data_IF_388426932157
#
_entry.id   IF_388426932157
#
_cell.length_a   1.000
_cell.length_b   1.000
_cell.length_c   1.000
_cell.angle_alpha   90.00
_cell.angle_beta   90.00
_cell.angle_gamma   90.00
#
_symmetry.space_group_name_H-M   'P 1'
#
loop_
_entity.id
_entity.type
_entity.pdbx_description
1 polymer ?
#
# COMPACT_ATOMS: atom_id res chain seq x y z
N UNK A 1 -8.80 -14.68 -4.75
CA UNK A 1 -7.20 -14.54 -4.66
C UNK A 1 -7.71 -13.59 -2.87
N UNK A 2 -8.33 -13.04 -2.81
CA UNK A 2 -8.85 -12.51 -1.25
C UNK A 2 -8.53 -13.45 -0.35
N UNK A 3 -9.81 -13.86 -0.28
CA UNK A 3 -9.31 -15.01 1.06
C UNK A 3 -7.93 -15.75 1.16
N UNK A 4 -7.39 -16.37 0.45
CA UNK A 4 -6.18 -16.76 0.08
C UNK A 4 -5.09 -15.78 0.98
N UNK A 5 -5.26 -14.63 0.71
CA UNK A 5 -4.22 -13.25 1.33
C UNK A 5 -4.98 -13.46 2.62
N UNK A 6 -5.86 -13.16 3.11
CA UNK A 6 -6.50 -13.13 4.56
C UNK A 6 -6.41 -14.30 5.54
N UNK A 7 -6.06 -15.78 4.27
CA UNK A 7 -6.00 -17.13 5.27
C UNK A 7 -4.02 -16.38 5.72
N UNK A 8 -3.79 -16.70 4.67
CA UNK A 8 -1.86 -16.19 5.09
C UNK A 8 -1.37 -15.21 5.43
N UNK A 9 -1.95 -14.03 5.79
CA UNK A 9 -2.08 -13.01 6.99
C UNK A 9 -2.48 -13.21 7.96
N UNK A 10 -3.66 -14.28 8.45
CA UNK A 10 -3.84 -14.63 9.66
C UNK A 10 -2.81 -16.31 10.03
N UNK A 11 -2.58 -16.74 8.83
CA UNK A 11 -1.21 -17.96 9.84
C UNK A 11 -0.30 -17.24 9.78
N UNK A 12 0.17 -16.02 9.33
CA UNK A 12 1.60 -15.24 9.39
C UNK A 12 1.00 -15.23 11.22
N UNK A 13 0.31 -14.06 11.59
CA UNK A 13 0.25 -13.76 13.24
C UNK A 13 0.40 -14.99 13.70
N UNK A 14 -0.87 -16.01 13.90
CA UNK A 14 -0.89 -16.83 14.51
C UNK A 14 0.46 -17.77 14.42
N UNK A 15 1.57 -17.98 14.14
CA UNK A 15 2.98 -18.00 13.68
C UNK A 15 3.93 -17.30 14.45
N UNK A 16 3.75 -16.14 14.75
CA UNK A 16 4.59 -15.33 14.91
C UNK A 16 3.85 -15.11 16.53
N UNK A 17 2.70 -15.61 16.53
CA UNK A 17 2.41 -15.11 18.61
C UNK A 17 2.54 -16.60 19.05
N UNK A 18 2.41 -17.71 18.12
CA UNK A 18 2.42 -19.27 18.97
C UNK A 18 4.04 -19.40 19.28
N UNK A 19 4.97 -18.86 18.91
CA UNK A 19 6.60 -18.45 18.89
C UNK A 19 7.24 -17.79 20.48
N UNK A 20 7.53 -18.94 21.25
CA UNK A 20 8.37 -17.82 22.09
C UNK A 20 9.69 -17.27 21.83
N UNK A 21 9.46 -15.73 21.59
CA UNK A 21 10.46 -15.31 21.24
C UNK A 21 10.97 -14.54 22.55
N UNK A 22 12.25 -14.12 22.12
CA UNK A 22 13.16 -13.31 23.19
C UNK A 22 12.41 -11.90 23.72
N UNK A 23 12.97 -11.18 24.50
CA UNK A 23 12.03 -9.90 25.04
C UNK A 23 12.45 -9.00 23.05
N UNK A 24 13.70 -8.75 23.01
CA UNK A 24 14.47 -8.08 21.99
C UNK A 24 13.82 -8.52 20.42
N UNK A 25 13.18 -9.42 20.85
CA UNK A 25 12.41 -10.19 19.06
C UNK A 25 10.83 -9.33 19.25
N UNK A 26 10.32 -9.18 20.43
CA UNK A 26 9.40 -8.93 20.88
C UNK A 26 8.67 -7.77 20.14
N UNK A 27 9.14 -6.48 19.56
CA UNK A 27 9.38 -5.49 18.96
C UNK A 27 8.87 -5.88 17.50
N UNK A 28 9.40 -6.72 17.07
CA UNK A 28 9.51 -7.02 15.38
C UNK A 28 8.46 -7.77 15.31
N UNK A 29 7.79 -8.38 16.72
CA UNK A 29 6.33 -8.76 16.45
C UNK A 29 5.13 -8.13 16.25
N UNK A 30 5.77 -7.27 16.80
CA UNK A 30 4.49 -5.75 16.48
C UNK A 30 4.22 -5.78 15.01
N UNK A 31 5.44 -5.09 14.47
CA UNK A 31 5.59 -4.74 13.21
C UNK A 31 5.20 -5.15 12.17
N UNK A 32 5.78 -6.52 12.18
CA UNK A 32 5.23 -7.87 10.98
C UNK A 32 3.38 -8.50 11.50
N UNK A 33 2.99 -8.20 12.49
CA UNK A 33 1.54 -7.92 13.35
C UNK A 33 0.69 -6.81 12.68
N UNK A 34 1.42 -6.08 12.19
CA UNK A 34 0.53 -4.51 11.80
C UNK A 34 0.48 -4.93 10.20
N UNK A 35 1.93 -5.21 9.53
CA UNK A 35 1.76 -5.63 8.33
C UNK A 35 0.83 -6.25 7.62
N UNK A 36 0.91 -7.64 8.42
CA UNK A 36 -0.04 -8.47 7.84
C UNK A 36 -1.33 -8.15 8.45
N UNK A 37 -1.74 -7.52 9.59
CA UNK A 37 -3.38 -6.67 9.56
C UNK A 37 -3.81 -5.91 8.46
N UNK A 38 -2.71 -5.28 8.30
CA UNK A 38 -3.12 -4.22 6.63
C UNK A 38 -2.98 -5.18 5.16
N UNK A 39 -2.51 -6.33 5.78
CA UNK A 39 -2.55 -6.85 4.07
C UNK A 39 -3.34 -8.16 4.07
N UNK A 40 -4.18 -8.56 5.52
CA UNK A 40 -5.41 -9.05 5.97
C UNK A 40 -6.67 -8.31 5.46
N UNK A 41 -6.30 -7.14 5.74
CA UNK A 41 -7.91 -5.97 4.99
C UNK A 41 -7.65 -5.73 3.98
N UNK A 42 -6.85 -5.41 3.13
CA UNK A 42 -6.80 -4.79 2.03
C UNK A 42 -7.05 -6.25 1.15
N UNK A 43 -6.66 -7.76 1.74
CA UNK A 43 -7.27 -9.05 0.84
C UNK A 43 -8.56 -8.97 0.65
N UNK A 44 -9.16 -9.17 2.02
CA UNK A 44 -10.34 -8.90 2.35
C UNK A 44 -11.23 -8.20 1.41
N UNK A 45 -11.00 -6.58 1.81
CA UNK A 45 -11.47 -5.82 0.40
C UNK A 45 -11.29 -5.99 -0.98
N UNK A 46 -10.06 -6.69 -1.29
CA UNK A 46 -10.07 -6.61 -2.68
C UNK A 46 -11.11 -8.37 -3.17
N UNK A 47 -11.09 -9.20 -1.90
CA UNK A 47 -11.85 -10.21 -2.23
C UNK A 47 -13.82 -10.05 -1.84
N UNK A 48 -13.82 -8.90 -1.38
CA UNK A 48 -15.54 -8.29 -1.06
C UNK A 48 -15.98 -7.35 -2.00
N UNK A 49 -14.69 -6.81 -3.03
CA UNK A 49 -15.54 -5.35 -3.82
C UNK A 49 -15.21 -5.73 -5.15
N UNK A 50 -13.94 -6.51 -5.39
CA UNK A 50 -13.29 -6.94 -6.81
C UNK A 50 -13.17 -5.45 -7.66
N UNK A 51 -12.32 -4.87 -6.71
CA UNK A 51 -12.10 -3.53 -7.27
C UNK A 51 -11.46 -3.66 -8.92
N UNK A 52 -11.84 -2.78 -10.08
CA UNK A 52 -11.06 -2.68 -11.19
C UNK A 52 -10.51 -1.19 -11.58
N UNK A 53 -10.03 -0.54 -12.01
CA UNK A 53 -9.37 0.55 -12.30
C UNK A 53 -9.39 0.83 -13.19
N UNK A 54 -10.32 1.76 -14.16
CA UNK A 54 -10.47 2.23 -15.55
C UNK A 54 -9.98 3.29 -15.68
N UNK A 55 -9.32 3.79 -16.91
CA UNK A 55 -8.76 5.17 -17.22
C UNK A 55 -9.23 5.60 -18.32
N UNK A 56 -9.91 6.51 -18.58
CA UNK A 56 -10.80 7.03 -19.30
C UNK A 56 -10.26 8.53 -19.81
N UNK A 57 -9.52 8.88 -21.06
CA UNK A 57 -8.97 10.03 -21.15
C UNK A 57 -8.54 11.52 -19.71
N UNK A 58 -9.64 11.61 -19.26
CA UNK A 58 -9.00 12.68 -17.97
C UNK A 58 -9.77 12.04 -16.51
N UNK A 59 -10.14 11.04 -17.09
CA UNK A 59 -11.04 10.01 -15.69
C UNK A 59 -10.61 9.09 -15.26
N UNK A 60 -10.44 8.83 -13.71
CA UNK A 60 -10.22 8.02 -13.26
C UNK A 60 -10.88 7.29 -12.10
N UNK A 61 -11.67 5.68 -12.95
CA UNK A 61 -12.91 5.26 -12.23
C UNK A 61 -12.41 4.13 -11.75
N UNK A 62 -12.84 3.68 -10.40
CA UNK A 62 -12.61 2.44 -9.76
C UNK A 62 -14.08 1.89 -9.77
N UNK A 63 -14.42 0.80 -10.58
CA UNK A 63 -15.88 0.27 -10.64
C UNK A 63 -15.63 -1.42 -9.51
N UNK A 64 -16.38 -1.04 -8.75
CA UNK A 64 -16.59 -2.13 -7.90
C UNK A 64 -17.42 -3.35 -7.92
N UNK A 65 -16.85 -4.68 -8.14
CA UNK A 65 -17.59 -5.64 -8.39
C UNK A 65 -18.01 -6.70 -7.62
N UNK A 66 -18.81 -7.96 -7.45
CA UNK A 66 -19.07 -8.77 -6.62
C UNK A 66 -19.81 -8.19 -5.32
N UNK A 67 -20.04 -8.80 -4.19
CA UNK A 67 -20.50 -8.91 -3.09
C UNK A 67 -21.07 -7.75 -2.67
N UNK A 68 -20.23 -6.37 -2.49
CA UNK A 68 -20.49 -5.18 -2.33
C UNK A 68 -21.27 -4.15 -3.10
N UNK A 69 -22.29 -4.84 -4.16
CA UNK A 69 -22.73 -4.22 -4.88
C UNK A 69 -24.17 -4.34 -4.72
N UNK A 70 -24.40 -5.91 -4.39
CA UNK A 70 -25.98 -5.97 -3.30
C UNK A 70 -26.14 -5.33 -2.36
N UNK A 71 -25.08 -4.88 -1.68
CA UNK A 71 -24.70 -4.37 -0.56
C UNK A 71 -25.51 -2.49 -0.30
N UNK A 72 -25.90 -1.95 0.57
CA UNK A 72 -26.05 -0.16 0.64
C UNK A 72 -25.15 0.45 0.48
N UNK A 73 -25.52 1.81 -0.60
CA UNK A 73 -24.29 2.75 -0.86
C UNK A 73 -23.50 3.24 0.02
N UNK A 74 -23.78 3.10 1.83
CA UNK A 74 -23.43 3.48 3.01
C UNK A 74 -21.79 2.22 3.44
N UNK A 75 -22.40 1.18 2.63
CA UNK A 75 -21.35 -0.10 3.25
C UNK A 75 -20.42 -0.12 1.80
N UNK A 76 -20.61 0.39 0.95
CA UNK A 76 -19.67 0.70 -0.58
C UNK A 76 -18.75 1.76 0.25
N UNK A 77 -19.37 2.91 0.52
CA UNK A 77 -18.41 4.01 0.54
C UNK A 77 -17.46 3.69 1.44
N UNK A 78 -17.82 2.90 2.57
CA UNK A 78 -16.90 3.02 3.59
C UNK A 78 -16.12 1.68 3.45
N UNK A 79 -16.13 0.83 2.21
CA UNK A 79 -15.49 0.30 1.85
C UNK A 79 -13.78 0.45 1.47
N UNK A 80 -14.74 1.51 -0.04
CA UNK A 80 -13.94 2.14 -0.38
C UNK A 80 -12.97 3.32 0.50
N UNK A 81 -13.24 4.01 1.53
CA UNK A 81 -12.63 4.89 2.34
C UNK A 81 -11.68 3.74 2.95
N UNK A 82 -12.12 2.31 3.24
CA UNK A 82 -10.86 1.51 4.03
C UNK A 82 -9.81 1.10 2.75
N UNK A 83 -10.58 0.58 1.66
CA UNK A 83 -9.68 0.53 0.72
C UNK A 83 -8.15 1.73 0.17
N UNK A 84 -9.04 2.72 0.15
CA UNK A 84 -8.41 4.06 -0.09
C UNK A 84 -7.00 3.91 1.14
N UNK A 85 -7.48 3.92 2.07
CA UNK A 85 -6.65 3.66 3.65
C UNK A 85 -5.33 2.88 3.56
N UNK A 86 -5.98 1.79 2.70
CA UNK A 86 -5.34 0.97 2.94
C UNK A 86 -3.63 1.12 1.69
N UNK A 87 -4.49 1.31 0.87
CA UNK A 87 -3.61 1.61 -0.20
C UNK A 87 -2.49 2.62 -0.18
N UNK A 88 -2.91 3.38 0.90
CA UNK A 88 -1.80 4.81 1.40
C UNK A 88 -0.87 3.79 2.69
N UNK A 89 -1.46 2.88 3.71
CA UNK A 89 -0.56 1.84 4.31
C UNK A 89 0.86 0.89 3.66
N UNK A 90 0.37 1.30 2.08
CA UNK A 90 1.12 -0.02 1.50
C UNK A 90 2.57 0.93 1.69
N UNK A 91 3.24 2.29 1.57
CA UNK A 91 4.48 2.87 1.59
C UNK A 91 4.51 3.54 2.86
N UNK A 92 3.73 3.74 3.68
CA UNK A 92 3.47 4.55 4.92
C UNK A 92 3.87 3.36 6.19
N UNK A 93 3.84 2.59 5.53
CA UNK A 93 4.38 1.24 6.95
C UNK A 93 5.84 1.07 6.67
N UNK A 94 6.35 1.33 5.57
CA UNK A 94 7.42 0.59 5.12
C UNK A 94 8.64 1.75 6.28
N UNK A 95 8.75 3.06 6.49
CA UNK A 95 9.38 3.14 7.39
C UNK A 95 9.59 2.79 8.99
N UNK A 96 8.10 2.38 9.42
CA UNK A 96 8.35 1.91 10.52
C UNK A 96 8.91 0.48 11.00
N UNK A 97 8.93 -0.20 9.84
CA UNK A 97 9.79 -1.50 10.01
C UNK A 97 11.29 -1.12 10.03
N UNK A 98 12.01 -0.35 9.17
CA UNK A 98 13.25 0.09 8.83
C UNK A 98 13.60 1.15 10.35
N UNK A 99 13.19 1.82 10.71
CA UNK A 99 13.35 2.47 11.87
C UNK A 99 13.42 1.64 13.02
N UNK A 100 12.45 0.48 13.13
CA UNK A 100 13.04 -0.61 13.92
C UNK A 100 13.94 -1.01 14.14
N UNK A 101 14.48 -1.56 13.01
CA UNK A 101 15.66 -2.27 12.71
C UNK A 101 16.83 -1.41 13.04
N UNK A 102 16.55 -0.05 12.61
CA UNK A 102 18.00 0.68 13.14
C UNK A 102 18.12 0.81 14.29
N UNK A 103 16.91 1.12 14.74
CA UNK A 103 17.34 1.43 16.55
C UNK A 103 17.77 -0.02 17.20
N UNK A 104 16.73 -1.33 16.91
CA UNK A 104 17.32 -2.79 17.62
C UNK A 104 18.77 -2.39 17.25
N UNK A 105 19.55 -1.69 16.15
CA UNK A 105 21.02 -2.34 15.87
C UNK A 105 21.84 -1.57 17.11
N UNK A 106 21.23 0.12 16.76
CA UNK A 106 21.82 1.26 17.25
C UNK A 106 22.02 1.59 18.67
N UNK A 107 20.68 1.62 19.79
CA UNK A 107 20.67 1.87 20.62
C UNK A 107 19.91 0.74 21.29
N UNK A 108 20.47 0.61 22.81
CA UNK A 108 19.85 -0.37 23.74
C UNK A 108 18.46 0.85 24.60
N UNK A 109 17.78 1.17 23.37
CA UNK A 109 16.61 1.69 23.69
C UNK A 109 15.45 0.91 24.21
N UNK A 110 14.95 1.39 25.66
CA UNK A 110 13.56 0.40 26.26
C UNK A 110 12.93 0.07 24.93
N UNK A 111 12.45 -1.03 25.37
CA UNK A 111 11.11 -1.61 23.98
C UNK A 111 9.94 -0.90 23.73
N UNK A 112 9.28 -0.21 24.57
CA UNK A 112 8.31 0.45 24.42
C UNK A 112 8.42 1.44 23.67
N UNK A 113 9.30 2.25 23.94
CA UNK A 113 9.81 3.53 23.32
C UNK A 113 10.28 3.34 21.81
N UNK A 114 11.10 2.61 21.21
CA UNK A 114 11.48 2.04 20.28
C UNK A 114 10.09 1.53 19.30
N UNK A 115 9.23 0.99 19.93
CA UNK A 115 7.68 0.64 18.94
C UNK A 115 7.32 2.39 18.99
N UNK A 116 6.80 3.50 19.85
CA UNK A 116 6.74 4.87 19.49
C UNK A 116 7.20 5.47 18.61
N UNK A 117 8.65 5.07 18.35
CA UNK A 117 9.35 6.21 17.47
C UNK A 117 8.86 5.36 16.08
N UNK A 118 8.79 3.95 15.79
CA UNK A 118 9.19 3.59 14.83
C UNK A 118 7.57 3.60 13.87
N UNK A 119 6.73 3.70 14.50
CA UNK A 119 5.12 3.75 14.28
C UNK A 119 4.83 5.18 14.17
N UNK A 120 5.12 6.08 14.86
CA UNK A 120 5.22 7.59 14.52
C UNK A 120 5.12 8.03 13.42
N UNK A 121 6.35 7.93 12.63
CA UNK A 121 6.37 8.58 11.07
C UNK A 121 5.29 7.89 10.26
N UNK A 122 4.85 6.76 10.44
CA UNK A 122 3.71 5.92 9.67
C UNK A 122 2.20 6.66 10.03
N UNK A 123 1.81 7.03 10.98
CA UNK A 123 0.98 7.46 11.89
C UNK A 123 0.59 9.33 11.49
N UNK A 124 1.89 10.13 11.40
CA UNK A 124 1.56 11.02 11.25
C UNK A 124 1.88 10.97 9.60
N UNK A 125 2.11 9.95 8.80
CA UNK A 125 1.65 10.13 7.21
C UNK A 125 0.03 9.98 7.16
N UNK A 126 -0.52 8.95 7.83
CA UNK A 126 -1.63 8.49 7.84
C UNK A 126 -3.06 9.81 8.15
N UNK A 127 -2.13 10.52 9.17
CA UNK A 127 -2.79 11.49 9.52
C UNK A 127 -3.39 12.58 8.63
N UNK A 128 -1.70 12.88 8.17
CA UNK A 128 -1.46 13.72 6.73
C UNK A 128 -2.40 13.34 5.79
N UNK A 129 -2.61 12.17 5.22
CA UNK A 129 -3.15 11.78 4.41
C UNK A 129 -5.23 11.24 4.88
N UNK A 130 -5.38 11.68 5.91
CA UNK A 130 -6.77 10.90 6.15
C UNK A 130 -7.98 11.76 5.09
N UNK A 131 -7.30 13.14 5.04
CA UNK A 131 -8.59 14.28 4.10
C UNK A 131 -8.68 13.59 2.64
N UNK A 132 -7.99 12.86 2.44
CA UNK A 132 -7.61 11.67 1.08
C UNK A 132 -8.59 11.34 0.90
N UNK A 133 -8.42 10.26 2.26
CA UNK A 133 -9.38 9.13 1.90
C UNK A 133 -10.94 8.80 1.35
N UNK A 134 -11.14 10.04 1.01
CA UNK A 134 -12.49 10.04 1.06
C UNK A 134 -12.60 10.81 -0.95
N UNK A 135 -11.35 11.02 -1.76
CA UNK A 135 -10.92 11.77 -2.45
C UNK A 135 -11.75 11.31 -3.95
N UNK A 136 -11.91 9.41 -3.75
CA UNK A 136 -12.91 9.56 -4.61
C UNK A 136 -14.57 9.22 -4.42
N UNK A 137 -14.63 9.71 -3.64
CA UNK A 137 -16.49 9.90 -3.14
C UNK A 137 -16.98 11.62 -4.43
N UNK A 138 -17.21 11.06 -5.71
CA UNK A 138 -17.19 12.01 -6.35
C UNK A 138 -18.75 12.88 -5.97
N UNK A 139 -19.39 13.85 -6.29
CA UNK A 139 -20.61 14.59 -6.68
C UNK A 139 -21.30 13.62 -7.70
N UNK A 140 -23.06 13.84 -7.13
CA UNK A 140 -24.01 12.72 -8.19
C UNK A 140 -23.56 13.34 -9.17
N UNK A 141 -23.27 14.48 -10.09
CA UNK A 141 -23.36 14.75 -11.40
C UNK A 141 -22.04 14.18 -11.92
N UNK A 142 -20.79 14.25 -11.28
CA UNK A 142 -19.72 13.15 -11.68
C UNK A 142 -19.53 11.90 -11.12
N UNK A 143 -20.49 11.19 -10.40
CA UNK A 143 -20.62 9.96 -10.68
C UNK A 143 -21.53 9.22 -11.64
N UNK A 144 -22.20 9.96 -11.72
CA UNK A 144 -23.26 10.10 -13.32
C UNK A 144 -22.44 10.09 -14.25
N UNK A 145 -21.69 10.88 -14.80
CA UNK A 145 -20.73 10.87 -15.96
C UNK A 145 -19.48 9.71 -16.17
N UNK A 146 -19.45 9.16 -14.88
CA UNK A 146 -18.18 8.34 -14.77
C UNK A 146 -18.85 6.34 -14.88
N UNK A 147 -20.35 6.56 -14.29
CA UNK A 147 -21.24 5.47 -14.62
C UNK A 147 -21.20 4.99 -16.19
N UNK A 148 -21.70 6.53 -16.96
CA UNK A 148 -21.94 6.31 -18.21
C UNK A 148 -20.61 5.62 -19.22
N UNK A 149 -19.66 6.07 -18.47
CA UNK A 149 -18.42 5.88 -19.29
C UNK A 149 -18.16 4.94 -19.08
N UNK A 150 -18.26 3.91 -17.57
CA UNK A 150 -18.42 2.21 -17.29
C UNK A 150 -19.31 1.70 -18.10
N UNK A 151 -20.55 1.98 -18.18
CA UNK A 151 -21.64 1.14 -19.04
C UNK A 151 -21.12 1.05 -20.42
N UNK A 152 -20.55 1.98 -20.99
CA UNK A 152 -20.13 1.82 -22.17
C UNK A 152 -18.29 1.26 -23.11
N UNK A 153 -17.78 1.63 -21.65
CA UNK A 153 -16.64 0.87 -21.87
C UNK A 153 -16.62 -1.02 -21.62
N UNK A 154 -17.72 -1.12 -20.19
CA UNK A 154 -17.72 -2.48 -20.09
C UNK A 154 -19.00 -3.38 -21.27
N UNK A 155 -19.13 -2.53 -21.91
CA UNK A 155 -20.87 -2.80 -22.41
C UNK A 155 -21.90 -3.72 -21.72
N UNK A 156 -21.93 -2.67 -20.42
CA UNK A 156 -23.01 -3.36 -19.40
C UNK A 156 -24.33 -3.42 -19.84
N UNK A 157 -25.43 -4.15 -19.12
CA UNK A 157 -26.50 -4.22 -19.69
C UNK A 157 -27.22 -3.96 -18.59
N UNK A 158 -29.26 -3.60 -18.95
CA UNK A 158 -29.81 -3.15 -17.73
C UNK A 158 -29.78 -4.37 -16.54
N UNK A 159 -28.95 -5.32 -16.66
CA UNK A 159 -29.04 -6.78 -15.63
C UNK A 159 -28.04 -6.67 -14.41
N UNK A 160 -26.65 -6.29 -15.11
CA UNK A 160 -25.52 -5.77 -14.26
C UNK A 160 -25.23 -4.78 -13.51
N UNK A 161 -24.71 -5.03 -12.43
CA UNK A 161 -24.76 -4.01 -11.36
C UNK A 161 -23.71 -3.79 -10.92
N UNK A 162 -22.72 -2.59 -10.96
CA UNK A 162 -21.64 -2.15 -10.43
C UNK A 162 -22.19 -0.96 -9.57
N UNK A 163 -20.60 -0.88 -8.70
CA UNK A 163 -20.41 0.64 -7.57
C UNK A 163 -19.36 1.25 -8.43
N UNK A 164 -19.69 2.28 -8.75
CA UNK A 164 -18.57 3.45 -9.73
C UNK A 164 -18.14 4.38 -8.54
N UNK A 165 -17.11 4.70 -8.17
CA UNK A 165 -16.16 5.73 -7.46
C UNK A 165 -15.33 6.64 -8.62
N UNK A 166 -14.63 7.35 -8.07
CA UNK A 166 -13.33 7.94 -8.73
C UNK A 166 -14.22 9.58 -8.93
N UNK A 167 -12.83 9.62 -10.17
CA UNK A 167 -12.77 11.45 -10.29
C UNK A 167 -12.16 11.86 -11.44
N UNK A 168 -12.09 13.25 -11.79
CA UNK A 168 -11.09 13.52 -12.81
C UNK A 168 -9.98 14.30 -12.68
N UNK A 169 -9.00 13.81 -13.18
CA UNK A 169 -7.80 14.48 -13.34
C UNK A 169 -7.70 15.63 -12.62
N UNK A 170 -8.06 17.17 -13.57
CA UNK A 170 -8.64 18.08 -12.96
C UNK A 170 -10.31 18.35 -12.38
N UNK A 171 -10.61 18.99 -11.16
CA UNK A 171 -11.24 18.81 -10.61
C UNK A 171 -12.83 19.81 -11.86
N UNK A 172 -13.67 19.04 -12.40
CA UNK A 172 -14.38 19.97 -13.18
C UNK A 172 -15.79 20.42 -12.45
N UNK A 173 -16.48 19.90 -11.35
CA UNK A 173 -17.47 20.35 -10.73
C UNK A 173 -16.87 21.01 -9.66
N UNK A 174 -17.89 21.71 -8.85
CA UNK A 174 -17.35 22.72 -7.73
C UNK A 174 -17.33 21.62 -6.28
N UNK A 175 -17.26 20.53 -5.85
CA UNK A 175 -17.06 20.15 -4.89
C UNK A 175 -16.28 18.50 -4.83
N UNK A 176 -16.26 18.53 -6.33
CA UNK A 176 -14.82 17.62 -6.86
C UNK A 176 -13.23 17.39 -6.86
N UNK A 177 -12.75 16.53 -6.25
CA UNK A 177 -11.48 16.85 -6.08
C UNK A 177 -10.65 16.51 -7.16
N UNK A 178 -9.53 17.00 -7.66
CA UNK A 178 -8.76 16.49 -8.81
C UNK A 178 -7.88 15.35 -8.15
N UNK A 179 -8.01 14.47 -9.22
CA UNK A 179 -6.98 13.01 -8.63
C UNK A 179 -5.52 13.73 -9.00
N UNK A 180 -5.07 14.68 -9.55
CA UNK A 180 -4.00 15.15 -9.71
C UNK A 180 -3.45 15.59 -8.50
N UNK A 181 -4.42 16.45 -7.33
CA UNK A 181 -4.09 17.02 -6.19
C UNK A 181 -3.74 15.72 -5.01
N UNK A 182 -4.75 14.59 -5.23
CA UNK A 182 -4.39 13.17 -4.60
C UNK A 182 -3.28 13.16 -4.90
N UNK A 183 -2.73 12.51 -6.37
CA UNK A 183 -1.42 12.32 -6.25
C UNK A 183 -0.16 12.95 -5.72
N UNK A 184 -0.43 14.19 -6.31
CA UNK A 184 0.44 15.58 -5.61
C UNK A 184 0.65 16.02 -4.58
N UNK A 185 -0.20 16.15 -3.94
CA UNK A 185 -0.10 16.38 -2.58
C UNK A 185 -0.64 15.35 -1.40
N UNK A 186 -1.05 14.51 -1.57
CA UNK A 186 -1.12 13.59 -0.72
C UNK A 186 -0.22 12.27 -0.70
N UNK A 187 -0.54 11.36 -1.89
CA UNK A 187 0.27 10.59 -2.36
C UNK A 187 1.93 10.82 -2.17
N UNK A 188 2.08 11.52 -3.41
CA UNK A 188 3.84 12.08 -3.76
C UNK A 188 4.89 12.66 -2.39
N UNK A 189 4.27 13.32 -1.33
CA UNK A 189 4.69 13.67 -0.14
C UNK A 189 5.13 12.32 0.64
N UNK A 190 3.85 11.84 0.90
CA UNK A 190 4.42 10.88 1.92
C UNK A 190 4.88 9.54 1.65
N UNK A 191 5.13 9.40 0.48
CA UNK A 191 5.77 8.56 -0.70
C UNK A 191 7.22 8.86 -0.20
N UNK A 192 7.57 10.43 -0.92
CA UNK A 192 8.83 10.40 -0.54
C UNK A 192 9.48 10.61 1.00
N UNK A 193 8.56 10.97 2.24
CA UNK A 193 9.00 10.78 3.11
C UNK A 193 9.24 9.14 3.63
N UNK A 194 8.55 8.30 3.24
CA UNK A 194 8.87 6.83 3.37
C UNK A 194 9.98 6.21 2.81
N UNK A 195 10.31 6.53 1.48
CA UNK A 195 11.48 6.08 0.92
C UNK A 195 12.70 6.90 1.61
N UNK A 196 12.61 8.20 1.69
CA UNK A 196 13.55 8.63 1.97
C UNK A 196 14.21 8.01 3.37
N UNK A 197 13.05 8.37 4.17
CA UNK A 197 13.34 7.41 5.38
C UNK A 197 13.78 5.91 5.49
N UNK A 198 13.36 5.10 4.63
CA UNK A 198 14.24 3.61 4.76
C UNK A 198 15.36 4.03 3.88
N UNK A 199 16.00 4.28 3.03
CA UNK A 199 17.29 4.82 2.06
C UNK A 199 18.11 5.18 3.41
N UNK A 200 17.58 5.87 4.58
CA UNK A 200 18.81 7.19 5.29
C UNK A 200 18.72 6.11 6.81
N UNK A 201 17.88 5.25 7.26
CA UNK A 201 17.82 4.17 8.09
C UNK A 201 18.27 2.84 7.83
N UNK A 202 18.35 2.37 6.51
CA UNK A 202 19.33 1.53 5.76
C UNK A 202 20.63 1.62 5.60
N UNK A 203 20.67 3.02 5.05
CA UNK A 203 22.39 3.61 5.25
C UNK A 203 23.13 3.60 6.35
N UNK A 204 22.51 3.95 7.40
CA UNK A 204 22.89 4.39 8.76
C UNK A 204 23.30 2.32 9.52
N UNK A 205 21.87 1.69 9.42
CA UNK A 205 22.26 0.02 9.76
C UNK A 205 23.24 -0.28 9.37
N UNK A 206 23.84 -0.24 7.98
CA UNK A 206 25.09 -0.81 6.92
C UNK A 206 25.81 0.28 7.79
N UNK A 207 26.12 1.08 7.84
CA UNK A 207 27.29 1.59 8.65
C UNK A 207 27.79 1.17 10.02
N UNK A 208 26.68 1.30 10.89
CA UNK A 208 26.77 0.29 12.19
C UNK A 208 26.81 -0.84 12.17
N UNK A 209 26.69 -1.47 11.24
CA UNK A 209 26.86 -3.21 11.04
C UNK A 209 28.24 -3.08 10.64
N UNK A 210 28.87 -2.76 9.78
CA UNK A 210 30.53 -2.14 9.48
C UNK A 210 31.32 -2.05 11.02
N UNK A 211 30.79 -0.94 11.24
CA UNK A 211 31.63 -0.07 13.15
C UNK A 211 31.50 -1.33 13.68
N UNK A 212 30.45 -2.37 14.21
CA UNK A 212 30.45 -3.20 15.27
C UNK A 212 30.53 -4.51 14.83
N UNK A 213 31.49 -4.45 13.91
CA UNK A 213 32.17 -5.81 13.20
C UNK A 213 33.32 -6.12 14.19
N UNK A 214 33.98 -5.86 15.30
CA UNK A 214 34.44 -5.81 16.01
C UNK A 214 33.93 -6.28 18.01
N UNK A 215 32.60 -5.74 17.72
CA UNK A 215 32.13 -5.79 19.34
C UNK A 215 30.78 -6.89 19.39
N UNK A 216 30.21 -7.72 18.33
CA UNK A 216 28.97 -8.33 18.31
C UNK A 216 29.29 -10.03 17.95
N UNK A 217 28.64 -10.31 18.52
CA UNK A 217 28.80 -12.30 18.26
C UNK A 217 28.37 -12.69 16.93
N UNK A 218 29.19 -13.10 16.15
CA UNK A 218 29.04 -14.09 14.64
C UNK A 218 27.90 -13.94 14.53
N UNK A 219 27.08 -14.75 15.56
CA UNK A 219 25.47 -15.19 15.10
C UNK A 219 24.53 -13.78 15.28
N UNK A 220 25.06 -12.97 15.69
CA UNK A 220 24.29 -11.52 15.59
C UNK A 220 24.35 -10.66 14.26
N UNK A 221 26.01 -10.77 13.68
CA UNK A 221 26.02 -10.23 12.70
C UNK A 221 25.80 -11.12 11.62
N UNK A 222 25.59 -12.05 11.75
CA UNK A 222 25.10 -13.33 10.69
C UNK A 222 23.61 -12.87 10.29
N UNK A 223 22.76 -12.97 11.43
CA UNK A 223 21.50 -12.49 11.33
C UNK A 223 21.28 -11.29 11.02
N UNK A 224 21.70 -10.16 11.31
CA UNK A 224 21.41 -8.78 10.86
C UNK A 224 21.95 -8.82 9.91
N UNK A 225 22.94 -9.29 9.17
CA UNK A 225 23.42 -9.17 7.64
C UNK A 225 22.08 -10.21 6.58
N UNK A 226 21.63 -11.27 7.35
CA UNK A 226 21.12 -11.69 6.40
C UNK A 226 19.41 -11.30 6.30
N UNK A 227 19.47 -10.05 7.40
CA UNK A 227 17.83 -9.75 7.18
C UNK A 227 18.48 -8.29 6.55
N UNK A 228 19.81 -7.82 6.52
CA UNK A 228 19.75 -6.68 5.58
C UNK A 228 19.62 -6.96 4.17
N UNK A 229 20.30 -8.14 4.25
CA UNK A 229 20.05 -8.73 2.53
C UNK A 229 18.74 -9.35 2.47
N UNK A 230 18.28 -9.75 2.61
CA UNK A 230 16.67 -9.45 2.52
C UNK A 230 16.05 -8.18 2.33
N UNK A 231 16.49 -7.25 2.96
CA UNK A 231 15.57 -6.13 2.64
C UNK A 231 16.54 -5.19 1.44
N UNK A 232 17.30 -5.23 1.49
CA UNK A 232 18.22 -3.87 0.73
C UNK A 232 19.13 -4.59 -0.02
N UNK A 233 19.76 -6.04 0.22
CA UNK A 233 21.17 -6.76 -0.44
C UNK A 233 20.99 -7.64 -1.38
N UNK A 234 21.17 -7.80 -2.72
CA UNK A 234 20.97 -8.78 -3.93
C UNK A 234 22.58 -9.13 -3.96
N UNK A 235 22.43 -10.31 -3.44
CA UNK A 235 23.65 -11.63 -3.30
C UNK A 235 23.47 -12.67 -4.04
N UNK A 236 21.90 -13.08 -3.80
CA UNK A 236 21.33 -14.07 -4.88
C UNK A 236 20.48 -13.96 -5.32
N UNK A 237 20.02 -13.47 -6.41
CA UNK A 237 18.51 -14.12 -7.35
C UNK A 237 17.63 -13.68 -6.92
N UNK A 238 17.28 -13.66 -6.01
CA UNK A 238 15.46 -13.99 -4.94
C UNK A 238 15.52 -12.69 -4.10
N UNK A 239 16.10 -11.57 -3.28
CA UNK A 239 15.90 -10.88 -1.99
C UNK A 239 15.82 -9.46 -2.66
N UNK A 240 15.56 -8.89 -3.55
CA UNK A 240 15.35 -8.19 -4.06
C UNK A 240 14.14 -7.22 -3.97
N UNK A 241 12.88 -7.89 -3.20
CA UNK A 241 11.47 -8.07 -3.27
C UNK A 241 10.81 -7.36 -2.32
N UNK A 242 10.98 -7.51 -0.95
CA UNK A 242 10.48 -7.12 -0.18
C UNK A 242 10.06 -5.06 0.00
N UNK A 243 10.65 -4.47 -0.39
CA UNK A 243 10.74 -3.25 -0.49
C UNK A 243 10.89 -2.63 -2.01
N UNK A 244 11.33 -2.94 -2.61
CA UNK A 244 11.33 -2.54 -3.72
C UNK A 244 10.42 -3.25 -4.78
N UNK A 245 9.67 -4.49 -4.64
CA UNK A 245 9.02 -5.13 -5.66
C UNK A 245 7.53 -4.53 -5.33
N UNK A 246 7.20 -4.03 -4.12
CA UNK A 246 6.12 -2.83 -4.47
C UNK A 246 6.05 -1.78 -5.63
N UNK A 247 7.60 -1.49 -5.42
CA UNK A 247 8.09 -0.32 -6.31
C UNK A 247 7.93 -1.03 -7.90
N UNK A 248 8.47 -2.45 -8.19
CA UNK A 248 8.89 -2.64 -9.52
C UNK A 248 7.54 -2.94 -10.63
N UNK A 249 6.61 -3.46 -9.39
CA UNK A 249 5.06 -3.55 -9.74
C UNK A 249 4.38 -3.09 -10.01
N UNK A 250 4.35 -1.76 -9.22
CA UNK A 250 3.56 -0.34 -9.30
C UNK A 250 4.40 0.91 -10.65
N UNK A 251 5.52 0.31 -11.10
CA UNK A 251 6.10 1.34 -11.63
C UNK A 251 5.78 0.80 -13.01
N UNK A 252 5.70 -0.09 -13.26
CA UNK A 252 5.09 -0.27 -14.74
C UNK A 252 3.30 0.37 -14.99
N UNK A 253 2.39 -0.02 -13.87
CA UNK A 253 1.31 0.80 -14.49
C UNK A 253 1.42 1.79 -14.49
N UNK A 254 2.08 2.74 -13.22
CA UNK A 254 2.27 3.98 -13.01
C UNK A 254 2.58 4.88 -14.47
N UNK A 255 3.88 3.97 -15.26
CA UNK A 255 4.20 4.38 -16.23
C UNK A 255 3.64 4.44 -17.62
N UNK A 256 2.37 3.29 -17.30
CA UNK A 256 1.44 3.27 -18.64
C UNK A 256 0.42 4.47 -18.23
N UNK A 257 0.29 4.75 -17.06
CA UNK A 257 -0.72 6.10 -16.74
C UNK A 257 0.05 7.07 -16.71
N UNK A 258 1.21 7.60 -16.45
CA UNK A 258 2.03 8.84 -17.30
C UNK A 258 1.74 8.89 -18.69
N UNK A 259 2.22 7.94 -19.35
CA UNK A 259 1.95 7.67 -20.27
C UNK A 259 0.86 8.51 -21.32
N UNK A 260 -0.23 7.66 -20.74
CA UNK A 260 -1.83 7.81 -20.67
C UNK A 260 -2.29 9.24 -20.66
N UNK A 261 -1.76 10.14 -19.34
CA UNK A 261 -2.08 11.26 -19.23
C UNK A 261 -0.73 12.51 -20.28
N UNK A 262 0.18 12.21 -20.44
CA UNK A 262 1.07 12.79 -21.50
C UNK A 262 0.32 12.48 -22.83
N UNK A 263 0.03 11.67 -23.35
CA UNK A 263 -0.72 11.22 -24.49
C UNK A 263 -2.19 11.60 -24.80
N UNK A 264 -2.76 11.89 -23.76
CA UNK A 264 -4.39 12.23 -23.70
C UNK A 264 -5.12 10.68 -24.31
N UNK A 265 -4.59 9.79 -23.87
CA UNK A 265 -5.26 8.09 -24.56
C UNK A 265 -5.69 7.85 -23.75
N UNK A 266 -7.42 7.15 -23.75
CA UNK A 266 -8.05 6.33 -23.44
C UNK A 266 -7.07 4.90 -23.37
N UNK A 267 -7.03 4.65 -21.97
CA UNK A 267 -6.65 3.23 -21.74
C UNK A 267 -7.83 2.31 -21.66
N UNK A 268 -8.74 1.98 -21.28
CA UNK A 268 -9.69 1.54 -21.27
C UNK A 268 -9.68 0.01 -20.60
N UNK A 269 -10.17 -1.00 -20.95
CA UNK A 269 -9.67 -2.53 -20.76
C UNK A 269 -8.47 -2.34 -20.41
N UNK A 270 -7.25 -1.90 -21.04
CA UNK A 270 -6.21 -2.22 -21.13
C UNK A 270 -5.50 -1.95 -19.57
N UNK A 271 -6.47 -0.59 -18.54
CA UNK A 271 -6.20 -0.14 -16.96
C UNK A 271 -6.23 -2.00 -16.39
N UNK A 272 -6.83 -2.91 -16.70
CA UNK A 272 -7.00 -4.32 -15.72
C UNK A 272 -5.81 -4.61 -15.83
N UNK A 273 -4.76 -4.18 -16.37
CA UNK A 273 -3.49 -4.91 -16.06
C UNK A 273 -2.83 -3.86 -14.65
N UNK A 274 -3.24 -3.04 -14.69
CA UNK A 274 -3.08 -1.86 -13.49
C UNK A 274 -4.20 -2.55 -11.86
N UNK A 275 -4.85 -3.17 -12.65
CA UNK A 275 -5.54 -3.60 -11.60
C UNK A 275 -4.91 -4.97 -11.14
N UNK A 276 -4.78 -5.80 -12.00
CA UNK A 276 -3.82 -7.27 -11.26
C UNK A 276 -2.75 -6.32 -10.51
N UNK A 277 -1.92 -5.56 -11.01
CA UNK A 277 -0.77 -5.08 -10.37
C UNK A 277 -0.93 -4.85 -8.98
N UNK A 278 -1.95 -4.04 -9.05
CA UNK A 278 -2.25 -3.69 -7.20
C UNK A 278 -2.88 -4.32 -6.46
N UNK A 279 -3.68 -6.01 -6.85
CA UNK A 279 -4.11 -6.84 -6.29
C UNK A 279 -2.47 -7.83 -5.67
N UNK A 280 -1.70 -8.04 -6.60
CA UNK A 280 -0.47 -8.55 -6.14
C UNK A 280 0.56 -8.00 -5.11
N UNK A 281 0.09 -6.65 -4.97
CA UNK A 281 0.81 -5.83 -3.99
C UNK A 281 1.27 -6.25 -2.42
N UNK A 282 -0.26 -6.71 -1.98
CA UNK A 282 -0.42 -7.20 -0.99
C UNK A 282 0.37 -8.67 -0.39
N UNK A 283 0.44 -9.29 -1.37
CA UNK A 283 1.07 -10.84 -1.67
C UNK A 283 2.36 -10.97 -1.57
N UNK A 284 3.09 -9.68 -1.73
CA UNK A 284 4.45 -9.29 -1.68
C UNK A 284 4.97 -8.86 -0.36
N UNK A 285 3.81 -8.06 0.06
CA UNK A 285 4.23 -7.42 1.28
C UNK A 285 4.69 -8.39 2.97
#
# INVERSE_FOLDING_TARGET
>A
SGALGVLLSLMAISLIWRKQLSPNLATYRVGVTVTACQGALQSALAGFSCQVHLFHYDQYIIVMYGPVVWTSEIVSDVLLFFFVMAAFGIWELIPASCILQYLALSKSVIDRTRIVICESTAKIAIVFDLPFFTAFHASPECRELLTATVVEVHELTENDTVRVYGGTLFAQFEEDRSVLLLAGVGVFPTYIVGYFTFFFTARKSHRTLRAFGVKLSARTIGLQRKFFTMIVLQKNKTAFLQAFLPLAVLSVPLGFFEVAIITGIAMDLKTLALSFSLWLVPIVQ
#
